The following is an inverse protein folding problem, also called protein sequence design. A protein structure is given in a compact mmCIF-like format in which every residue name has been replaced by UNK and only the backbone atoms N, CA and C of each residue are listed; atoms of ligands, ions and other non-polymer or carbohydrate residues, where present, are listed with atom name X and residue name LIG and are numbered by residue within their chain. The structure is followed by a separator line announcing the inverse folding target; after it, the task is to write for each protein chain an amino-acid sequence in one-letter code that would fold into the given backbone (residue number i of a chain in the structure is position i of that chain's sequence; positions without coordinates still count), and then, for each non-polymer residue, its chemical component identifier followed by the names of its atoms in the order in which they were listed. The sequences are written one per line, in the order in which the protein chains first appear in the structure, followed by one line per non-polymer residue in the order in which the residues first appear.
data_IF_043310054002
#
_entry.id   IF_043310054002
#
_cell.length_a   1.000
_cell.length_b   1.000
_cell.length_c   1.000
_cell.angle_alpha   90.00
_cell.angle_beta   90.00
_cell.angle_gamma   90.00
#
_symmetry.space_group_name_H-M   'P 1'
#
loop_
_entity.id
_entity.type
_entity.pdbx_description
1 polymer ?
#
# COMPACT_ATOMS: atom_id res chain seq x y z
N UNK A 1 -19.92 -1.72 -9.96
CA UNK A 1 -19.33 -0.94 -9.64
C UNK A 1 -19.00 -0.41 -8.33
N UNK A 2 -19.68 0.15 -7.59
CA UNK A 2 -18.95 0.85 -6.65
C UNK A 2 -18.08 -0.24 -5.99
N UNK A 3 -18.83 -1.48 -5.45
CA UNK A 3 -18.26 -2.18 -4.43
C UNK A 3 -17.04 -3.06 -4.81
N UNK A 4 -17.06 -3.38 -6.53
CA UNK A 4 -15.94 -3.75 -6.72
C UNK A 4 -14.81 -2.94 -6.75
N UNK A 5 -14.86 -1.77 -6.94
CA UNK A 5 -13.95 -0.78 -6.56
C UNK A 5 -13.25 -0.26 -5.04
N UNK A 6 -14.49 -0.58 -4.53
CA UNK A 6 -13.64 -0.54 -3.09
C UNK A 6 -13.18 -1.38 -2.59
N UNK A 7 -13.84 -2.94 -3.15
CA UNK A 7 -12.81 -4.32 -2.52
C UNK A 7 -11.54 -3.87 -3.31
N UNK A 8 -11.36 -3.69 -4.41
CA UNK A 8 -9.90 -3.57 -4.86
C UNK A 8 -9.28 -2.91 -4.29
N UNK A 9 -9.38 -1.72 -3.74
CA UNK A 9 -8.75 -0.87 -2.68
C UNK A 9 -8.25 -1.80 -1.44
N UNK A 10 -9.64 -2.31 -1.14
CA UNK A 10 -9.13 -2.84 0.18
C UNK A 10 -8.02 -3.88 -0.06
N UNK A 11 -8.06 -4.39 -1.39
CA UNK A 11 -7.75 -5.93 -1.58
C UNK A 11 -5.90 -5.49 -1.29
N UNK A 12 -5.84 -3.99 -2.01
CA UNK A 12 -4.36 -3.96 -2.01
C UNK A 12 -4.07 -3.72 -0.92
N UNK A 13 -4.73 -2.68 -0.10
CA UNK A 13 -4.22 -2.41 1.02
C UNK A 13 -4.01 -3.70 1.99
N UNK A 14 -4.60 -5.01 2.33
CA UNK A 14 -4.50 -6.27 2.84
C UNK A 14 -3.51 -6.60 2.06
N UNK A 15 -2.96 -6.72 0.68
CA UNK A 15 -1.68 -7.11 0.67
C UNK A 15 -0.39 -6.17 0.86
N UNK A 16 -0.52 -5.04 1.40
CA UNK A 16 0.49 -4.25 1.87
C UNK A 16 0.50 -4.54 3.23
N UNK A 17 -0.44 -4.69 3.68
CA UNK A 17 -0.68 -4.57 5.65
C UNK A 17 0.17 -6.17 5.69
N UNK A 18 -0.22 -7.37 4.95
CA UNK A 18 0.47 -8.46 5.18
C UNK A 18 2.24 -8.60 4.66
N UNK A 19 2.30 -8.14 3.54
CA UNK A 19 3.61 -7.19 3.48
C UNK A 19 4.52 -6.92 4.60
N UNK A 20 4.17 -6.35 5.06
CA UNK A 20 4.61 -5.01 6.04
C UNK A 20 5.00 -5.94 7.28
N UNK A 21 3.83 -7.08 7.85
CA UNK A 21 3.49 -7.50 9.12
C UNK A 21 4.70 -8.57 9.02
N UNK A 22 4.48 -9.52 7.75
CA UNK A 22 5.58 -10.36 7.07
C UNK A 22 7.10 -9.97 7.46
N UNK A 23 7.26 -8.93 7.36
CA UNK A 23 8.74 -8.24 7.54
C UNK A 23 9.16 -7.92 8.79
N UNK A 24 8.00 -7.69 9.24
CA UNK A 24 8.31 -7.25 10.76
C UNK A 24 8.63 -5.59 11.22
N UNK A 25 8.03 -4.95 10.26
CA UNK A 25 8.15 -3.49 9.66
C UNK A 25 6.72 -2.67 10.35
N UNK A 26 7.21 -1.66 11.20
CA UNK A 26 6.24 -0.98 12.26
C UNK A 26 5.65 -0.08 11.14
N UNK A 27 4.11 0.46 11.30
CA UNK A 27 3.91 1.50 10.78
C UNK A 27 4.59 2.49 10.95
N UNK A 28 5.06 3.02 11.55
CA UNK A 28 6.03 4.15 12.35
C UNK A 28 7.47 3.96 11.66
N UNK A 29 7.89 2.78 11.50
CA UNK A 29 9.05 3.17 10.32
C UNK A 29 8.36 3.77 8.58
N UNK A 30 7.22 3.10 8.19
CA UNK A 30 6.98 3.58 6.77
C UNK A 30 6.43 5.04 6.75
N UNK A 31 5.78 5.62 7.74
CA UNK A 31 5.39 7.32 7.97
C UNK A 31 7.04 7.86 8.48
N UNK A 32 7.66 7.18 9.26
CA UNK A 32 8.73 7.94 8.88
C UNK A 32 9.42 8.55 7.67
N UNK A 33 9.71 7.36 7.01
CA UNK A 33 10.08 6.82 5.27
C UNK A 33 9.91 8.26 4.80
N UNK A 34 7.97 8.23 5.36
CA UNK A 34 7.33 9.38 3.71
C UNK A 34 7.01 10.31 4.38
N UNK A 35 7.53 10.53 5.86
CA UNK A 35 7.45 11.88 6.29
C UNK A 35 5.85 12.38 6.11
N UNK A 36 5.20 11.35 7.27
CA UNK A 36 3.67 11.76 7.34
C UNK A 36 3.45 10.85 8.64
N UNK A 37 1.76 10.39 8.78
CA UNK A 37 1.69 10.30 10.01
C UNK A 37 1.15 8.96 10.01
N UNK A 38 1.72 8.13 11.06
CA UNK A 38 0.97 6.65 11.70
C UNK A 38 -0.49 6.71 11.17
N UNK A 39 -1.07 7.61 10.97
CA UNK A 39 -2.64 7.47 10.55
C UNK A 39 -2.97 7.30 9.40
N UNK A 40 -1.92 8.40 8.48
CA UNK A 40 -2.19 7.92 7.02
C UNK A 40 -1.72 7.04 6.63
N UNK A 41 -0.67 6.13 6.97
CA UNK A 41 -0.22 5.02 6.52
C UNK A 41 -1.26 3.77 6.86
N UNK A 42 -1.93 4.00 8.18
CA UNK A 42 -2.81 2.97 8.22
C UNK A 42 -4.32 2.60 7.21
N UNK A 43 -4.55 4.19 6.82
CA UNK A 43 -5.56 4.47 6.09
C UNK A 43 -5.61 3.92 4.72
N UNK A 44 -3.80 4.01 4.23
CA UNK A 44 -3.76 2.94 3.10
C UNK A 44 -3.74 1.71 2.87
N UNK A 45 -3.79 0.91 3.97
CA UNK A 45 -3.74 -0.42 4.22
C UNK A 45 -5.24 -0.52 4.84
N UNK A 46 -5.99 0.49 4.61
CA UNK A 46 -7.71 -0.29 4.97
C UNK A 46 -7.98 0.49 3.38
N UNK A 47 -7.84 0.78 2.39
CA UNK A 47 -7.80 1.00 1.67
C UNK A 47 -8.80 2.62 1.05
N UNK A 48 -8.28 2.93 1.88
CA UNK A 48 -8.56 4.97 2.25
C UNK A 48 -7.55 5.95 2.23
N UNK A 49 -6.86 5.69 1.31
CA UNK A 49 -5.41 6.84 0.89
C UNK A 49 -5.52 7.88 -0.23
N UNK A 50 -5.12 8.70 0.17
CA UNK A 50 -4.60 9.82 -0.85
C UNK A 50 -3.74 9.15 -1.53
N UNK A 51 -3.14 9.52 -3.10
CA UNK A 51 -2.52 8.82 -3.81
C UNK A 51 -1.09 9.49 -3.27
N UNK A 52 -0.52 10.41 -2.36
CA UNK A 52 0.26 10.39 -2.48
C UNK A 52 1.37 9.81 -1.32
N UNK A 53 0.36 9.51 -0.36
CA UNK A 53 0.39 8.97 1.02
C UNK A 53 1.23 7.00 0.14
N UNK A 54 -0.01 6.61 -0.62
CA UNK A 54 0.57 5.77 -1.32
C UNK A 54 1.45 5.49 -1.61
N UNK A 55 1.60 6.39 -2.86
CA UNK A 55 2.99 6.96 -3.67
C UNK A 55 4.38 6.61 -2.68
N UNK A 56 4.21 7.14 -1.52
CA UNK A 56 5.17 6.80 -0.54
C UNK A 56 5.48 5.84 0.19
N UNK A 57 4.03 4.86 0.19
CA UNK A 57 4.43 3.33 0.89
C UNK A 57 5.04 2.50 -0.02
N UNK A 58 4.86 2.61 -1.20
CA UNK A 58 5.12 2.22 -2.75
C UNK A 58 6.58 2.20 -2.48
N UNK A 59 6.94 3.93 -2.46
CA UNK A 59 8.03 3.97 -2.53
C UNK A 59 8.95 3.15 -1.28
N UNK A 60 8.38 3.20 -0.62
CA UNK A 60 9.20 1.70 0.57
C UNK A 60 9.43 0.89 0.03
N UNK A 61 8.27 0.13 -0.16
CA UNK A 61 8.57 -1.12 -0.52
C UNK A 61 9.70 -1.26 -1.61
N UNK A 62 9.53 -0.09 -2.91
CA UNK A 62 10.30 -0.54 -3.60
C UNK A 62 12.16 -0.94 -2.96
N UNK A 63 12.40 0.57 -2.01
CA UNK A 63 13.69 0.02 -1.51
C UNK A 63 14.34 -1.14 -0.76
N UNK A 64 13.14 -1.76 -0.12
CA UNK A 64 12.84 -3.07 0.72
C UNK A 64 13.11 -4.15 -0.09
N UNK A 65 12.22 -3.99 -0.92
CA UNK A 65 12.12 -5.78 -1.87
C UNK A 65 11.50 -4.88 -3.16
N UNK A 66 12.40 -4.77 -4.58
CA UNK A 66 11.63 -4.42 -5.51
C UNK A 66 11.40 -5.75 -5.90
N UNK A 67 11.16 -6.57 -5.94
CA UNK A 67 10.33 -7.78 -6.45
C UNK A 67 8.57 -7.66 -5.93
N UNK A 68 8.73 -7.21 -4.87
CA UNK A 68 7.39 -7.34 -4.36
C UNK A 68 6.45 -5.97 -4.89
N UNK A 69 7.13 -5.09 -5.04
CA UNK A 69 7.30 -3.68 -5.60
C UNK A 69 6.43 -4.05 -7.28
N UNK A 70 7.29 -4.67 -7.66
CA UNK A 70 6.52 -5.18 -9.12
C UNK A 70 5.26 -5.88 -8.92
N UNK A 71 5.42 -6.63 -8.30
CA UNK A 71 3.90 -7.75 -7.84
C UNK A 71 3.00 -6.45 -7.53
N UNK A 72 3.14 -5.95 -6.74
CA UNK A 72 1.90 -4.96 -6.47
C UNK A 72 1.60 -3.82 -7.66
N UNK A 73 3.43 -3.62 -8.36
CA UNK A 73 2.00 -2.97 -9.46
C UNK A 73 0.96 -3.37 -10.56
N UNK A 74 1.58 -4.58 -10.57
CA UNK A 74 0.86 -5.49 -11.54
C UNK A 74 -0.71 -5.72 -10.84
N UNK A 75 -0.55 -5.78 -9.63
CA UNK A 75 -1.89 -6.29 -9.13
C UNK A 75 -2.45 -4.86 -9.08
N UNK A 76 -2.26 -3.65 -8.92
CA UNK A 76 -2.96 -2.04 -9.27
C UNK A 76 -3.67 -2.20 -10.72
N UNK A 77 -2.34 -2.20 -11.65
CA UNK A 77 -2.84 -2.20 -12.72
C UNK A 77 -3.79 -3.09 -13.53
N UNK A 78 -3.62 -4.01 -13.09
CA UNK A 78 -4.99 -5.14 -13.23
C UNK A 78 -6.07 -4.35 -12.78
N UNK A 79 -6.08 -4.14 -11.37
CA UNK A 79 -7.43 -3.62 -11.04
C UNK A 79 -8.34 -1.67 -11.67
N UNK A 80 -6.85 -1.45 -12.22
CA UNK A 80 -7.26 -0.09 -12.93
C UNK A 80 -7.93 -0.53 -14.57
N UNK A 81 -7.75 -1.30 -14.98
CA UNK A 81 -7.58 -1.76 -16.29
C UNK A 81 -8.90 -2.37 -16.40
N UNK A 82 -9.51 -3.16 -15.48
CA UNK A 82 -10.79 -4.08 -15.56
C UNK A 82 -11.84 -3.24 -14.87
#
# INVERSE_FOLDING_TARGET
MKETWTTSANALGQVLKEWRTSNGISLYSIAKYGTTRVENIKKVEEGVANMLTLARYLDYIYTKDNVFFDKVLNIWQDKMNS
#
